data_IF_635141450013
#
_entry.id   IF_635141450013
#
_cell.length_a   1.000
_cell.length_b   1.000
_cell.length_c   1.000
_cell.angle_alpha   90.00
_cell.angle_beta   90.00
_cell.angle_gamma   90.00
#
_symmetry.space_group_name_H-M   'P 1'
#
loop_
_entity.id
_entity.type
_entity.pdbx_description
1 polymer ?
#
# COMPACT_ATOMS: atom_id res chain seq x y z
N UNK A 1 4.61 2.07 -11.98
CA UNK A 1 5.10 1.61 -11.55
C UNK A 1 3.96 0.33 -12.08
N UNK A 2 4.61 -0.94 -12.20
CA UNK A 2 3.92 -2.41 -12.23
C UNK A 2 3.57 -2.49 -11.32
N UNK A 3 2.20 -3.31 -10.80
CA UNK A 3 1.36 -3.53 -9.91
C UNK A 3 1.61 -5.31 -9.88
N UNK A 4 1.81 -5.89 -8.38
CA UNK A 4 1.35 -7.12 -8.26
C UNK A 4 0.34 -6.65 -6.85
N UNK A 5 -0.52 -7.94 -6.66
CA UNK A 5 -1.40 -7.92 -5.44
C UNK A 5 -1.26 -9.12 -4.64
N UNK A 6 -0.72 -9.07 -3.63
CA UNK A 6 -1.11 -10.69 -2.53
C UNK A 6 -2.44 -10.86 -1.95
N UNK A 7 -2.96 -12.18 -2.28
CA UNK A 7 -3.69 -12.22 -1.61
C UNK A 7 -4.99 -11.94 -0.58
N UNK A 8 -3.74 -11.82 0.77
CA UNK A 8 -3.64 -11.44 1.51
C UNK A 8 -4.50 -9.39 1.52
N UNK A 9 -3.55 -9.14 0.79
CA UNK A 9 -3.90 -7.50 0.65
C UNK A 9 -5.64 -7.51 -0.24
N UNK A 10 -5.85 -8.69 -0.74
CA UNK A 10 -7.29 -8.77 -1.52
C UNK A 10 -8.46 -9.05 -0.46
N UNK A 11 -8.09 -9.80 0.57
CA UNK A 11 -9.15 -10.00 1.64
C UNK A 11 -8.92 -9.04 2.48
N UNK A 12 -7.80 -8.29 2.59
CA UNK A 12 -8.37 -6.98 3.42
C UNK A 12 -9.31 -5.91 3.00
N UNK A 13 -8.32 -5.74 1.69
CA UNK A 13 -9.88 -4.77 0.81
C UNK A 13 -11.24 -5.28 0.66
N UNK A 14 -11.53 -6.06 1.04
CA UNK A 14 -12.76 -6.61 0.66
C UNK A 14 -13.43 -6.31 2.25
N UNK A 15 -12.62 -6.08 3.07
CA UNK A 15 -13.33 -5.62 4.50
C UNK A 15 -13.61 -4.29 4.60
N UNK A 16 -12.71 -3.33 3.52
CA UNK A 16 -13.17 -1.93 3.74
C UNK A 16 -14.05 -1.73 3.64
N UNK A 17 -14.62 -0.30 4.22
CA UNK A 17 -15.68 0.62 4.18
C UNK A 17 -16.08 0.80 2.67
N UNK A 18 -17.39 0.92 1.82
CA UNK A 18 -16.94 1.25 0.48
C UNK A 18 -16.94 2.46 0.48
N UNK A 19 -16.16 3.96 1.46
CA UNK A 19 -15.22 4.88 1.04
C UNK A 19 -14.06 4.23 0.71
N UNK A 20 -13.52 3.85 1.62
CA UNK A 20 -12.28 3.09 1.51
C UNK A 20 -12.05 2.61 0.27
N UNK A 21 -12.83 1.79 0.04
CA UNK A 21 -13.12 0.97 -1.13
C UNK A 21 -12.27 1.64 -2.68
N UNK A 22 -13.45 3.10 -2.75
CA UNK A 22 -13.18 4.24 -3.79
C UNK A 22 -11.79 4.56 -3.22
N UNK A 23 -11.03 5.23 -2.48
CA UNK A 23 -10.41 6.14 -2.28
C UNK A 23 -9.09 4.93 -2.54
N UNK A 24 -8.76 3.48 -2.24
CA UNK A 24 -8.08 2.43 -2.69
C UNK A 24 -7.73 2.55 -3.99
N UNK A 25 -8.93 2.04 -4.58
CA UNK A 25 -8.94 2.54 -6.17
C UNK A 25 -8.18 3.80 -6.85
N UNK A 26 -8.36 4.94 -6.48
CA UNK A 26 -7.80 6.00 -6.92
C UNK A 26 -6.47 5.96 -6.56
N UNK A 27 -5.89 5.53 -5.09
CA UNK A 27 -5.07 5.30 -4.67
C UNK A 27 -4.07 4.25 -5.86
N UNK A 28 -4.76 3.21 -6.08
CA UNK A 28 -3.93 2.15 -6.77
C UNK A 28 -3.84 2.58 -8.37
N UNK A 29 -4.47 3.54 -8.81
CA UNK A 29 -4.30 4.05 -10.12
C UNK A 29 -2.94 4.97 -9.97
N UNK A 30 -3.08 5.74 -9.28
CA UNK A 30 -1.96 6.56 -8.55
C UNK A 30 -0.47 5.94 -8.70
N UNK A 31 -0.52 4.99 -8.15
CA UNK A 31 0.64 4.21 -7.98
C UNK A 31 1.36 3.48 -9.57
N UNK A 32 0.08 3.13 -10.32
CA UNK A 32 0.28 2.79 -11.59
C UNK A 32 0.97 3.85 -12.43
N UNK A 33 0.70 4.87 -11.77
CA UNK A 33 1.21 6.47 -12.95
C UNK A 33 2.62 6.84 -12.45
N UNK A 34 2.51 6.53 -11.57
CA UNK A 34 4.01 6.79 -10.49
C UNK A 34 5.50 5.82 -11.12
N UNK A 35 6.51 6.32 -10.96
CA UNK A 35 7.36 5.39 -11.53
C UNK A 35 8.80 5.26 -10.43
N UNK A 36 8.15 5.74 -9.14
CA UNK A 36 8.72 5.87 -7.91
C UNK A 36 7.94 6.04 -6.57
N UNK A 37 8.35 5.05 -5.81
CA UNK A 37 7.60 4.92 -3.81
C UNK A 37 7.73 7.02 -3.80
N UNK A 38 8.46 7.64 -4.21
CA UNK A 38 8.51 9.55 -3.46
C UNK A 38 7.62 10.20 -4.42
N UNK A 39 6.87 9.68 -5.70
CA UNK A 39 6.38 10.63 -6.39
C UNK A 39 4.87 10.32 -5.52
N UNK A 40 4.76 9.41 -4.26
CA UNK A 40 3.10 9.07 -3.69
C UNK A 40 3.03 10.19 -3.13
N UNK A 41 1.81 10.62 -2.90
CA UNK A 41 0.87 11.55 -1.48
C UNK A 41 0.98 10.29 -0.23
N UNK A 42 1.61 11.24 0.71
CA UNK A 42 1.50 10.03 2.28
C UNK A 42 2.60 9.13 2.10
N UNK A 43 3.45 8.52 1.17
CA UNK A 43 4.49 7.83 1.38
C UNK A 43 5.04 7.82 2.12
N UNK A 44 5.65 6.65 3.11
CA UNK A 44 7.10 6.35 4.02
C UNK A 44 7.55 5.62 3.40
N UNK A 45 9.36 5.41 3.71
CA UNK A 45 10.01 4.18 3.76
C UNK A 45 10.13 4.01 5.38
N UNK A 46 10.40 2.43 5.08
CA UNK A 46 10.12 1.85 6.42
C UNK A 46 11.68 1.61 6.68
N UNK A 47 11.93 2.38 7.86
CA UNK A 47 13.35 2.54 8.84
C UNK A 47 13.50 1.42 8.95
N UNK A 48 15.15 1.27 8.31
CA UNK A 48 15.39 -0.67 8.62
C UNK A 48 15.12 -1.39 7.65
N UNK A 49 14.60 -1.31 6.72
CA UNK A 49 14.43 -2.21 4.97
C UNK A 49 14.73 -1.27 4.09
N UNK A 50 14.58 -2.05 2.94
CA UNK A 50 15.42 -1.39 1.37
C UNK A 50 14.19 -1.42 0.65
N UNK A 51 13.44 -1.79 0.59
CA UNK A 51 12.50 -2.05 -0.26
C UNK A 51 10.84 -1.84 0.27
N UNK A 52 10.61 -2.06 1.58
CA UNK A 52 9.61 -1.37 2.47
C UNK A 52 9.13 -0.20 2.41
N UNK A 53 7.85 0.12 2.08
CA UNK A 53 6.84 1.46 1.77
C UNK A 53 5.80 0.63 2.51
N UNK A 54 5.31 2.26 2.87
CA UNK A 54 3.84 2.18 3.18
C UNK A 54 3.03 3.84 2.70
N UNK A 55 1.65 3.67 2.57
CA UNK A 55 1.06 4.90 2.19
C UNK A 55 -0.07 4.99 3.07
N UNK A 56 -0.49 5.96 3.50
CA UNK A 56 -1.57 6.65 4.49
C UNK A 56 -2.79 7.07 3.85
N UNK A 57 -3.96 6.06 4.21
CA UNK A 57 -4.85 6.28 3.73
C UNK A 57 -6.09 6.50 4.89
N UNK A 58 -6.18 7.52 5.35
CA UNK A 58 -6.69 8.24 6.59
C UNK A 58 -6.71 6.98 7.69
N UNK A 59 -6.96 6.18 8.16
CA UNK A 59 -6.87 5.36 9.35
C UNK A 59 -6.11 4.15 9.39
N UNK A 60 -6.30 3.99 7.75
CA UNK A 60 -5.48 2.82 7.12
C UNK A 60 -4.47 3.08 6.72
N UNK A 61 -3.13 1.84 6.52
CA UNK A 61 -2.35 1.89 5.95
C UNK A 61 -2.29 0.59 5.01
N UNK A 62 -1.01 1.37 3.66
CA UNK A 62 -1.15 0.17 2.68
C UNK A 62 0.15 -0.02 2.72
N UNK A 63 0.72 -1.44 2.92
CA UNK A 63 2.16 -1.63 3.09
C UNK A 63 2.26 -2.47 1.84
N UNK A 64 3.60 -1.78 1.16
CA UNK A 64 3.87 -2.68 -0.19
C UNK A 64 5.74 -2.70 0.16
N UNK A 65 5.94 -3.54 -1.08
CA UNK A 65 7.77 -3.50 -0.91
C UNK A 65 7.47 -2.86 -2.77
N UNK A 66 8.64 -2.00 -3.25
CA UNK A 66 8.97 -1.67 -4.59
C UNK A 66 10.41 -2.23 -5.14
N UNK A 67 10.73 -2.68 -5.52
CA UNK A 67 11.83 -3.17 -6.14
C UNK A 67 11.62 -3.84 -7.58
N UNK A 68 12.81 -3.86 -8.64
CA UNK A 68 13.09 -3.39 -9.77
C UNK A 68 11.23 -3.10 -10.96
N UNK A 69 10.97 -2.05 -10.62
CA UNK A 69 9.79 -0.88 -10.83
C UNK A 69 8.57 -1.57 -10.63
N UNK A 70 8.53 -2.58 -9.79
CA UNK A 70 7.38 -3.31 -9.23
C UNK A 70 7.13 -2.83 -7.97
N UNK A 71 5.74 -2.30 -7.05
CA UNK A 71 5.20 -2.55 -6.01
C UNK A 71 4.24 -3.90 -5.82
N UNK A 72 4.33 -4.29 -4.72
CA UNK A 72 3.93 -5.49 -4.73
C UNK A 72 3.43 -5.26 -3.25
N UNK A 73 1.70 -4.73 -3.63
CA UNK A 73 0.94 -4.38 -2.46
C UNK A 73 0.53 -6.16 -1.27
N UNK A 74 0.69 -5.77 -0.05
CA UNK A 74 1.17 -7.05 0.47
C UNK A 74 -0.01 -6.75 1.89
N UNK A 75 -0.47 -5.75 2.29
CA UNK A 75 -1.36 -5.69 3.31
C UNK A 75 -2.18 -4.30 3.44
N UNK A 76 -3.59 -3.92 3.59
CA UNK A 76 -3.92 -3.17 3.89
C UNK A 76 -4.92 -3.18 5.14
N UNK A 77 -4.09 -2.45 6.38
CA UNK A 77 -4.40 -2.73 7.70
C UNK A 77 -4.73 -1.56 8.05
N UNK A 78 -5.61 -1.10 9.65
CA UNK A 78 -5.99 -0.18 10.50
C UNK A 78 -4.43 0.58 10.56
N UNK A 79 -3.96 1.22 11.02
CA UNK A 79 -2.96 1.77 11.24
C UNK A 79 -2.29 1.22 12.72
N UNK A 80 -3.25 1.09 13.74
CA UNK A 80 -2.90 -0.03 15.20
C UNK A 80 -2.44 -1.29 14.85
N UNK A 81 -2.67 -1.99 13.33
CA UNK A 81 -2.25 -3.72 12.99
C UNK A 81 -1.49 -3.29 12.54
N UNK A 82 -1.47 -2.77 11.40
CA UNK A 82 -0.05 -2.80 9.94
C UNK A 82 1.03 -3.58 10.52
N UNK A 83 1.87 -2.87 11.41
CA UNK A 83 3.11 -3.35 11.87
C UNK A 83 3.17 -4.44 12.30
N UNK A 84 2.19 -4.93 12.46
CA UNK A 84 2.17 -6.71 13.26
C UNK A 84 2.17 -7.65 11.93
N UNK A 85 1.74 -7.08 10.76
CA UNK A 85 1.61 -8.13 9.76
C UNK A 85 2.36 -7.41 8.15
N UNK A 86 3.06 -6.21 8.81
CA UNK A 86 3.83 -5.88 7.22
C UNK A 86 4.79 -4.52 8.24
N UNK A 87 6.21 -4.97 7.73
CA UNK A 87 6.61 -6.12 6.94
C UNK A 87 7.18 -7.09 7.25
#
# INVERSE_FOLDING_TARGET
MNIEIRKAFTKDADKLPAAFKRHLAFIINEIEKASQPSQLDNYKKLTGYKTAYRIRMGQYRIGFYFENKTAELVRILHRKEIYRYFP
#
